data_IF_971505853762
#
_entry.id   IF_971505853762
#
_cell.length_a   1.000
_cell.length_b   1.000
_cell.length_c   1.000
_cell.angle_alpha   90.00
_cell.angle_beta   90.00
_cell.angle_gamma   90.00
#
_symmetry.space_group_name_H-M   'P 1'
#
loop_
_entity.id
_entity.type
_entity.pdbx_description
1 polymer ?
#
# COMPACT_ATOMS: atom_id res chain seq x y z
N UNK A 1 -15.55 -29.05 -6.02
CA UNK A 1 -14.65 -29.93 -6.75
C UNK A 1 -13.96 -28.84 -8.15
N UNK A 2 -13.82 -27.59 -7.50
CA UNK A 2 -12.83 -26.99 -8.21
C UNK A 2 -11.91 -25.97 -7.76
N UNK A 3 -10.98 -26.96 -7.45
CA UNK A 3 -9.56 -26.31 -7.18
C UNK A 3 -7.98 -26.98 -7.50
N UNK A 4 -8.74 -28.36 -8.63
CA UNK A 4 -6.59 -28.63 -8.64
C UNK A 4 -6.32 -28.55 -9.52
N UNK A 5 -6.33 -28.12 -11.02
CA UNK A 5 -6.09 -28.23 -12.33
C UNK A 5 -5.22 -26.95 -12.90
N UNK A 6 -5.37 -25.83 -12.13
CA UNK A 6 -4.83 -24.72 -13.17
C UNK A 6 -3.65 -24.51 -13.38
N UNK A 7 -3.15 -25.53 -13.84
CA UNK A 7 -1.37 -25.72 -13.52
C UNK A 7 -1.34 -24.34 -14.85
N UNK A 8 -1.41 -23.06 -14.58
CA UNK A 8 -0.67 -21.83 -14.54
C UNK A 8 1.18 -21.64 -14.63
N UNK A 9 1.79 -21.95 -15.81
CA UNK A 9 3.36 -21.61 -15.72
C UNK A 9 3.25 -20.14 -15.03
N UNK A 10 3.87 -19.54 -13.94
CA UNK A 10 4.11 -18.79 -13.41
C UNK A 10 5.26 -18.33 -13.93
N UNK A 11 5.15 -16.98 -14.19
CA UNK A 11 6.39 -15.74 -14.88
C UNK A 11 7.54 -16.24 -13.51
N UNK A 12 8.66 -17.30 -13.50
CA UNK A 12 9.61 -17.53 -12.48
C UNK A 12 11.01 -16.94 -13.27
N UNK A 13 11.61 -16.24 -12.30
CA UNK A 13 12.85 -15.66 -12.41
C UNK A 13 13.71 -16.37 -11.35
N UNK A 14 14.96 -16.83 -11.50
CA UNK A 14 16.03 -17.68 -10.80
C UNK A 14 16.59 -16.59 -10.54
N UNK A 15 16.23 -16.86 -8.85
CA UNK A 15 16.80 -15.54 -8.35
C UNK A 15 17.85 -16.41 -7.23
N UNK A 16 19.31 -15.85 -7.37
CA UNK A 16 20.29 -16.42 -6.99
C UNK A 16 20.92 -15.70 -5.30
N UNK A 17 20.78 -16.15 -4.70
CA UNK A 17 21.22 -15.99 -3.69
C UNK A 17 20.59 -14.81 -2.14
N UNK A 18 20.67 -14.58 -1.12
CA UNK A 18 20.33 -14.33 0.17
C UNK A 18 18.53 -14.19 0.26
N UNK A 19 18.45 -14.58 1.58
CA UNK A 19 17.30 -15.61 2.04
C UNK A 19 17.03 -13.59 3.04
N UNK A 20 15.43 -13.65 2.92
CA UNK A 20 13.77 -14.09 1.73
C UNK A 20 14.62 -13.89 0.46
N UNK A 21 14.11 -14.50 -0.73
CA UNK A 21 14.18 -14.62 -1.55
C UNK A 21 13.36 -12.89 -2.47
N UNK A 22 13.93 -12.16 -2.77
CA UNK A 22 13.04 -10.36 -3.56
C UNK A 22 11.82 -11.00 -4.15
N UNK A 23 11.08 -10.33 -3.34
CA UNK A 23 9.74 -10.31 -4.43
C UNK A 23 9.89 -9.74 -5.61
N UNK A 24 8.65 -10.21 -6.93
CA UNK A 24 8.13 -8.94 -8.09
C UNK A 24 6.92 -9.34 -7.86
N UNK A 25 6.22 -8.13 -8.63
CA UNK A 25 4.82 -7.74 -8.86
C UNK A 25 4.28 -8.26 -10.01
N UNK A 26 3.42 -9.33 -10.18
CA UNK A 26 2.96 -9.77 -11.01
C UNK A 26 1.42 -8.97 -11.62
N UNK A 27 0.66 -9.61 -12.30
CA UNK A 27 -0.52 -9.39 -12.49
C UNK A 27 -1.37 -10.67 -12.58
N UNK A 28 -2.92 -10.63 -13.08
CA UNK A 28 -3.74 -11.41 -13.21
C UNK A 28 -4.97 -10.70 -13.40
N UNK A 29 -5.75 -11.05 -14.51
CA UNK A 29 -6.82 -10.46 -15.05
C UNK A 29 -8.20 -11.75 -15.58
N UNK A 30 -9.34 -11.12 -14.79
CA UNK A 30 -10.53 -11.78 -15.60
C UNK A 30 -11.16 -11.61 -16.75
N UNK A 31 -11.68 -12.66 -17.46
CA UNK A 31 -12.30 -12.72 -18.46
C UNK A 31 -13.95 -11.84 -18.23
N UNK A 32 -14.22 -12.16 -16.60
CA UNK A 32 -15.15 -12.28 -16.54
C UNK A 32 -15.86 -10.73 -15.64
N UNK A 33 -16.67 -9.93 -15.83
CA UNK A 33 -16.86 -9.21 -14.57
C UNK A 33 -17.63 -9.92 -13.07
N UNK A 34 -17.10 -10.85 -12.68
CA UNK A 34 -16.72 -11.65 -11.33
C UNK A 34 -15.75 -11.12 -10.53
N UNK A 35 -15.94 -10.59 -9.23
CA UNK A 35 -14.80 -10.16 -8.77
C UNK A 35 -13.95 -11.28 -8.17
N UNK A 36 -14.76 -12.27 -7.82
CA UNK A 36 -14.09 -13.47 -7.76
C UNK A 36 -13.72 -14.17 -8.65
N UNK A 37 -13.27 -14.03 -9.79
CA UNK A 37 -12.75 -14.76 -11.13
C UNK A 37 -13.30 -15.37 -11.74
N UNK A 38 -12.66 -16.51 -12.49
CA UNK A 38 -11.49 -16.59 -12.23
C UNK A 38 -10.40 -15.90 -12.40
N UNK A 39 -9.39 -15.79 -12.44
CA UNK A 39 -8.30 -15.18 -12.63
C UNK A 39 -6.99 -15.57 -13.39
N UNK A 40 -6.83 -15.16 -14.74
CA UNK A 40 -5.36 -16.06 -15.25
C UNK A 40 -4.50 -15.26 -15.18
N UNK A 41 -3.16 -15.57 -14.61
CA UNK A 41 -2.08 -14.78 -14.64
C UNK A 41 -1.24 -14.37 -16.22
N UNK A 42 -1.25 -12.71 -16.09
CA UNK A 42 -0.20 -12.68 -17.28
C UNK A 42 0.98 -12.69 -17.34
N UNK A 43 1.61 -13.10 -18.24
CA UNK A 43 3.04 -13.96 -18.54
C UNK A 43 4.03 -12.64 -18.10
N UNK A 44 3.93 -11.64 -18.01
CA UNK A 44 4.67 -10.28 -18.09
C UNK A 44 4.62 -9.58 -16.51
N UNK A 45 6.10 -9.54 -15.41
CA UNK A 45 6.17 -8.72 -14.40
C UNK A 45 5.76 -7.07 -14.65
N UNK A 46 4.79 -6.54 -13.85
CA UNK A 46 4.58 -5.11 -13.73
C UNK A 46 6.27 -4.34 -12.57
N UNK A 47 6.32 -5.34 -12.06
CA UNK A 47 8.25 -4.62 -11.12
C UNK A 47 8.97 -5.91 -10.88
N UNK A 48 10.18 -5.93 -10.93
CA UNK A 48 11.42 -6.68 -10.39
C UNK A 48 12.26 -6.16 -10.28
N UNK A 49 12.21 -5.32 -9.21
CA UNK A 49 13.84 -4.89 -8.78
C UNK A 49 14.47 -5.38 -7.79
N UNK A 50 15.28 -6.68 -8.79
CA UNK A 50 16.02 -7.64 -7.48
C UNK A 50 17.68 -6.91 -7.17
N UNK A 51 17.94 -6.73 -7.62
CA UNK A 51 19.00 -5.72 -7.65
C UNK A 51 18.93 -4.36 -6.03
N UNK A 52 17.71 -3.84 -5.60
CA UNK A 52 16.91 -2.68 -4.93
C UNK A 52 16.49 -3.75 -4.06
N UNK A 53 16.76 -5.20 -4.25
CA UNK A 53 15.62 -5.94 -2.63
C UNK A 53 13.99 -6.54 -3.20
N UNK A 54 14.03 -6.20 -4.50
CA UNK A 54 12.98 -6.43 -4.97
C UNK A 54 11.69 -5.23 -4.62
N UNK A 55 10.15 -6.14 -5.32
CA UNK A 55 8.78 -5.00 -5.45
C UNK A 55 7.76 -5.88 -4.69
N UNK A 56 6.81 -4.99 -3.71
CA UNK A 56 5.61 -5.78 -2.90
C UNK A 56 5.06 -4.51 -2.96
N UNK A 57 3.93 -4.81 -2.77
CA UNK A 57 2.45 -3.61 -2.40
C UNK A 57 1.99 -3.07 -3.26
N UNK A 58 1.87 -3.67 -4.46
CA UNK A 58 1.14 -2.95 -5.68
C UNK A 58 -0.22 -2.46 -5.19
N UNK A 59 -0.58 -1.58 -5.81
CA UNK A 59 -1.90 -0.45 -5.61
C UNK A 59 -2.18 0.28 -6.87
N UNK A 60 -3.55 -0.34 -7.27
CA UNK A 60 -3.70 0.72 -8.21
C UNK A 60 -4.35 1.48 -8.06
N UNK A 61 -4.10 2.65 -9.12
CA UNK A 61 -5.28 3.89 -8.88
C UNK A 61 -5.63 4.80 -10.16
N UNK A 62 -6.79 4.77 -10.11
CA UNK A 62 -7.31 5.59 -11.83
C UNK A 62 -8.03 7.13 -11.37
N UNK A 63 -7.02 8.10 -12.08
CA UNK A 63 -7.49 9.25 -11.33
C UNK A 63 -8.63 9.42 -12.37
N UNK A 64 -9.05 10.72 -12.37
CA UNK A 64 -10.78 11.52 -12.91
C UNK A 64 -10.72 11.48 -13.92
N UNK A 65 -9.05 11.92 -15.36
CA UNK A 65 -9.04 11.61 -16.36
C UNK A 65 -8.86 9.98 -17.16
N UNK A 66 -9.25 9.60 -16.20
CA UNK A 66 -9.03 7.65 -17.08
C UNK A 66 -7.98 7.28 -16.76
N UNK A 67 -6.46 8.13 -16.56
CA UNK A 67 -5.38 7.45 -16.05
C UNK A 67 -5.20 6.47 -14.93
N UNK A 68 -4.48 5.41 -16.02
CA UNK A 68 -4.19 4.13 -14.44
C UNK A 68 -2.79 4.42 -14.11
N UNK A 69 -2.78 4.52 -13.10
CA UNK A 69 -1.23 4.41 -12.03
C UNK A 69 -1.23 3.33 -11.34
N UNK A 70 -0.17 2.60 -10.93
CA UNK A 70 0.38 1.85 -9.78
C UNK A 70 1.80 2.30 -8.89
N UNK A 71 0.91 2.14 -8.27
CA UNK A 71 2.12 2.46 -6.41
C UNK A 71 2.40 1.34 -6.66
N UNK A 72 3.58 1.36 -5.76
CA UNK A 72 4.51 0.30 -5.56
C UNK A 72 5.63 0.71 -4.28
N UNK A 73 5.78 -0.70 -3.81
CA UNK A 73 7.00 -0.24 -2.92
C UNK A 73 8.62 -1.12 -3.09
N UNK A 74 9.47 -0.49 -3.54
CA UNK A 74 11.13 -1.16 -3.25
C UNK A 74 11.53 -2.00 -1.91
N UNK A 75 11.24 -3.07 -1.87
CA UNK A 75 11.99 -3.41 -0.47
C UNK A 75 13.07 -3.24 -0.44
N UNK A 76 13.75 -2.94 -0.35
CA UNK A 76 15.10 -2.52 0.31
C UNK A 76 15.02 -3.07 1.48
N UNK A 77 14.33 -2.86 2.59
CA UNK A 77 14.65 -3.63 3.23
C UNK A 77 14.92 -5.07 3.64
N UNK A 78 14.86 -5.78 2.54
CA UNK A 78 15.09 -7.07 2.23
C UNK A 78 16.50 -7.29 1.62
N UNK A 79 17.14 -6.39 1.73
CA UNK A 79 18.88 -6.65 1.74
C UNK A 79 19.53 -5.59 2.48
N UNK A 80 18.93 -5.15 3.04
CA UNK A 80 19.37 -4.66 4.41
C UNK A 80 20.58 -5.56 5.56
N UNK A 81 20.70 -4.44 6.66
CA UNK A 81 21.99 -4.86 7.29
C UNK A 81 21.43 -5.60 8.57
N UNK A 82 20.13 -5.65 8.76
CA UNK A 82 19.64 -6.33 10.09
C UNK A 82 18.81 -5.49 11.02
N UNK A 83 18.25 -6.06 11.77
CA UNK A 83 17.63 -4.68 13.24
C UNK A 83 16.18 -5.42 12.77
N UNK A 84 15.41 -4.26 13.31
CA UNK A 84 13.65 -4.59 13.30
C UNK A 84 13.50 -4.22 11.76
N UNK A 85 12.47 -4.91 11.20
CA UNK A 85 12.35 -5.45 9.50
C UNK A 85 13.37 -5.41 8.96
N UNK A 86 14.77 -5.80 9.50
CA UNK A 86 16.13 -5.65 8.71
C UNK A 86 16.48 -4.73 8.01
N UNK A 87 16.45 -3.40 8.57
CA UNK A 87 16.65 -2.55 8.13
C UNK A 87 17.24 -1.12 9.13
N UNK A 88 17.36 -1.69 10.09
CA UNK A 88 18.16 -0.74 11.69
C UNK A 88 19.30 -0.50 11.25
N UNK A 89 19.85 -1.69 11.15
CA UNK A 89 21.26 -1.39 11.38
C UNK A 89 22.62 -0.39 9.81
N UNK A 90 23.05 0.19 10.11
CA UNK A 90 23.46 0.89 8.81
C UNK A 90 24.97 0.26 8.62
N UNK A 91 24.61 0.15 6.96
CA UNK A 91 23.92 1.35 6.04
C UNK A 91 22.23 1.28 5.65
N UNK A 92 21.70 1.85 6.02
CA UNK A 92 20.23 1.42 6.09
C UNK A 92 19.74 1.60 4.99
N UNK A 93 19.39 0.79 3.86
CA UNK A 93 18.54 0.77 2.77
C UNK A 93 17.33 1.24 2.45
N UNK A 94 17.35 2.05 1.27
CA UNK A 94 16.09 3.00 1.23
C UNK A 94 14.90 2.31 0.59
N UNK A 95 13.22 2.74 1.12
CA UNK A 95 12.51 1.92 0.94
C UNK A 95 11.41 2.66 -0.29
N UNK A 96 11.58 2.97 -2.04
CA UNK A 96 10.60 4.08 -2.25
C UNK A 96 9.89 3.52 -2.91
N UNK A 97 8.76 4.19 -2.31
CA UNK A 97 7.26 3.91 -2.93
C UNK A 97 7.25 4.49 -4.72
N UNK A 98 7.30 3.89 -5.43
CA UNK A 98 7.58 4.44 -6.84
C UNK A 98 5.68 4.28 -7.47
N UNK A 99 5.56 5.41 -8.30
CA UNK A 99 4.37 5.63 -9.24
C UNK A 99 4.76 5.43 -10.55
N UNK A 100 4.01 3.86 -11.18
CA UNK A 100 4.23 3.73 -12.74
C UNK A 100 2.62 3.99 -13.34
N UNK A 101 3.03 4.66 -14.50
CA UNK A 101 1.59 5.39 -15.51
C UNK A 101 1.84 3.90 -16.24
N UNK A 102 0.14 3.35 -16.25
CA UNK A 102 -0.31 2.03 -17.33
C UNK A 102 -1.13 2.78 -18.46
N UNK A 103 -0.94 2.62 -19.18
CA UNK A 103 -1.80 2.02 -20.21
C UNK A 103 -3.33 1.76 -20.06
N UNK A 104 -4.58 1.85 -20.67
CA UNK A 104 -5.76 1.24 -20.59
C UNK A 104 -5.99 -0.22 -19.87
N UNK A 105 -5.13 -0.67 -20.50
CA UNK A 105 -5.61 -2.34 -20.43
C UNK A 105 -4.87 -2.98 -19.26
N UNK A 106 -4.31 -1.82 -18.25
CA UNK A 106 -3.41 -1.88 -16.51
C UNK A 106 -2.58 -2.65 -16.26
N UNK A 107 -2.05 -3.34 -17.68
CA UNK A 107 -1.05 -4.34 -17.79
C UNK A 107 0.17 -3.45 -18.41
N UNK A 108 0.23 -2.68 -19.36
CA UNK A 108 1.51 -1.99 -19.94
C UNK A 108 1.90 -1.08 -19.40
N UNK A 109 3.36 -0.72 -19.08
CA UNK A 109 3.82 0.41 -18.61
C UNK A 109 3.48 1.44 -19.79
N UNK A 110 3.69 2.62 -18.89
CA UNK A 110 3.32 3.91 -19.68
C UNK A 110 4.47 5.43 -19.60
N UNK A 111 5.61 4.84 -20.13
CA UNK A 111 6.80 5.55 -19.68
C UNK A 111 7.45 4.66 -18.49
N UNK A 112 8.56 5.70 -18.01
CA UNK A 112 9.19 5.19 -16.58
C UNK A 112 8.48 5.76 -15.32
N UNK A 113 8.71 4.90 -14.13
CA UNK A 113 8.39 5.20 -12.87
C UNK A 113 8.88 6.49 -12.25
N UNK A 114 8.55 6.69 -11.50
CA UNK A 114 8.73 8.11 -10.38
C UNK A 114 8.82 7.46 -8.98
N UNK A 115 9.73 8.32 -7.90
CA UNK A 115 9.51 7.94 -6.82
C UNK A 115 8.74 8.89 -6.38
N UNK A 116 7.93 8.65 -5.34
CA UNK A 116 7.01 9.65 -5.01
C UNK A 116 7.02 10.24 -3.33
N UNK A 117 7.38 9.20 -2.91
CA UNK A 117 8.06 9.01 -1.43
C UNK A 117 8.96 8.44 -1.05
N UNK A 118 10.09 8.24 -0.36
CA UNK A 118 10.73 7.43 0.40
C UNK A 118 10.64 7.31 2.02
N UNK A 119 11.47 6.43 2.45
CA UNK A 119 11.94 6.56 4.37
C UNK A 119 12.38 7.62 4.72
N UNK A 120 12.35 8.45 5.71
CA UNK A 120 13.01 8.92 6.35
C UNK A 120 13.56 8.73 7.84
N UNK A 121 14.02 9.25 8.59
CA UNK A 121 14.71 8.70 9.60
C UNK A 121 13.72 8.68 10.67
N UNK A 122 12.32 9.04 10.71
CA UNK A 122 11.47 9.12 11.52
C UNK A 122 10.55 7.43 11.61
N UNK A 123 10.54 7.52 10.47
CA UNK A 123 9.67 6.40 9.78
C UNK A 123 10.39 4.96 10.20
N UNK A 124 11.61 4.93 10.76
CA UNK A 124 12.77 3.60 11.10
C UNK A 124 12.63 2.82 9.81
N UNK A 125 12.86 2.05 9.96
CA UNK A 125 13.14 1.11 8.73
C UNK A 125 12.89 0.71 7.45
N UNK A 126 11.75 0.98 6.99
CA UNK A 126 10.83 1.34 5.99
C UNK A 126 9.55 2.34 6.10
N UNK A 127 9.32 2.25 4.77
CA UNK A 127 7.88 2.77 4.29
C UNK A 127 7.40 1.72 3.54
N UNK A 128 6.33 1.31 3.18
CA UNK A 128 5.46 0.26 2.37
C UNK A 128 4.09 0.37 2.55
N UNK A 129 3.20 -0.55 2.23
CA UNK A 129 1.70 -0.38 1.92
C UNK A 129 0.58 0.72 1.61
N UNK A 130 1.66 1.61 0.11
CA UNK A 130 1.01 2.96 -0.36
C UNK A 130 -0.77 2.78 -0.81
N UNK A 131 -1.25 3.73 -0.63
CA UNK A 131 -2.26 3.72 -1.54
C UNK A 131 -2.98 5.41 -1.29
N UNK A 132 -3.25 5.54 -2.88
CA UNK A 132 -3.77 6.57 -3.32
C UNK A 132 -5.22 7.14 -3.25
N UNK A 133 -5.56 8.36 -2.83
CA UNK A 133 -6.83 8.77 -2.70
C UNK A 133 -6.67 10.41 -3.04
N UNK A 134 -7.87 10.67 -3.91
CA UNK A 134 -8.39 11.72 -4.57
C UNK A 134 -9.37 12.86 -3.55
N UNK A 135 -8.78 13.66 -3.01
CA UNK A 135 -10.60 14.62 -2.38
C UNK A 135 -11.34 14.94 -3.38
N UNK A 136 -12.51 15.22 -2.96
CA UNK A 136 -13.28 16.02 -3.79
C UNK A 136 -12.89 17.18 -4.14
N UNK A 137 -11.72 17.83 -3.36
CA UNK A 137 -11.19 19.31 -3.98
C UNK A 137 -10.06 19.11 -5.10
N UNK A 138 -9.76 17.64 -5.16
CA UNK A 138 -8.75 17.42 -6.13
C UNK A 138 -7.46 17.26 -5.61
N UNK A 139 -7.07 16.88 -4.10
CA UNK A 139 -6.09 17.00 -3.28
C UNK A 139 -5.70 15.60 -3.61
N UNK A 140 -4.67 15.50 -3.67
CA UNK A 140 -3.63 14.08 -3.94
C UNK A 140 -3.60 13.50 -2.47
N UNK A 141 -4.04 12.27 -1.45
CA UNK A 141 -3.27 11.50 -0.63
C UNK A 141 -2.53 10.29 -1.07
N UNK A 142 -1.46 10.41 -0.42
CA UNK A 142 -0.47 8.85 -0.46
C UNK A 142 -0.58 8.74 1.32
N UNK A 143 -1.48 7.51 1.39
CA UNK A 143 -1.51 6.87 2.51
C UNK A 143 -0.20 5.60 2.47
N UNK A 144 0.23 5.99 4.04
CA UNK A 144 1.49 4.84 3.67
C UNK A 144 1.75 4.19 5.24
N UNK A 145 1.98 3.16 5.01
CA UNK A 145 2.37 2.38 6.64
C UNK A 145 3.98 2.98 7.03
N UNK A 146 4.68 2.88 8.01
CA UNK A 146 6.24 3.04 8.09
C UNK A 146 6.35 2.25 9.88
N UNK A 147 7.48 1.97 9.89
CA UNK A 147 7.96 0.60 11.25
C UNK A 147 7.54 -0.19 10.73
N UNK A 148 7.78 -1.64 11.71
CA UNK A 148 7.76 -2.71 11.78
C UNK A 148 6.32 -2.84 11.86
N UNK A 149 5.76 -4.27 11.06
CA UNK A 149 4.38 -5.01 10.99
C UNK A 149 4.22 -5.63 12.50
N UNK A 150 5.53 -6.09 12.63
CA UNK A 150 5.60 -7.37 13.69
C UNK A 150 5.90 -6.59 15.00
N UNK A 151 5.84 -5.35 15.46
CA UNK A 151 6.08 -4.62 16.56
C UNK A 151 5.35 -3.87 16.61
N UNK A 152 5.05 -3.17 17.88
CA UNK A 152 4.35 -1.44 18.15
C UNK A 152 4.65 -0.60 17.04
N UNK A 153 5.72 -0.46 16.45
CA UNK A 153 5.90 0.77 16.21
C UNK A 153 5.83 0.64 14.34
N UNK A 154 5.24 -0.30 14.02
CA UNK A 154 4.07 0.11 12.98
C UNK A 154 2.90 1.31 13.12
N UNK A 155 3.00 2.15 12.10
CA UNK A 155 1.53 2.86 12.18
C UNK A 155 1.11 3.06 11.04
N UNK A 156 0.06 3.75 10.69
CA UNK A 156 -0.26 4.18 8.81
C UNK A 156 -0.63 5.99 9.40
N UNK A 157 0.62 6.11 8.11
CA UNK A 157 0.70 7.74 7.93
C UNK A 157 0.02 8.49 6.53
N UNK A 158 0.34 9.93 6.08
CA UNK A 158 -0.06 10.03 4.79
C UNK A 158 0.44 10.99 4.51
N UNK A 159 0.36 11.64 3.64
CA UNK A 159 1.07 13.18 2.80
C UNK A 159 0.40 13.57 1.57
N UNK A 160 0.28 14.73 1.61
CA UNK A 160 -0.79 15.38 0.12
C UNK A 160 0.35 16.02 -0.93
N UNK A 161 -0.11 15.94 -1.78
CA UNK A 161 -0.37 16.66 -3.04
C UNK A 161 -1.05 17.22 -3.71
N UNK A 162 -0.51 18.08 -5.09
CA UNK A 162 -1.60 19.15 -5.81
C UNK A 162 -1.70 18.19 -6.97
N UNK A 163 -0.18 17.02 -7.49
CA UNK A 163 -0.87 16.64 -8.38
C UNK A 163 -0.47 15.32 -7.89
N UNK A 164 -0.89 14.04 -9.01
CA UNK A 164 -0.53 12.94 -8.62
C UNK A 164 0.90 12.39 -8.51
N UNK A 165 2.16 13.08 -8.97
CA UNK A 165 3.30 12.94 -8.78
C UNK A 165 4.34 13.42 -8.18
N UNK A 166 3.54 14.36 -7.18
CA UNK A 166 3.94 15.11 -5.99
C UNK A 166 4.48 16.42 -6.43
N UNK A 167 5.41 16.93 -5.64
CA UNK A 167 6.10 16.45 -4.44
C UNK A 167 4.33 16.41 -3.02
N UNK A 168 5.01 15.11 -2.55
CA UNK A 168 4.17 14.70 -1.64
C UNK A 168 4.54 14.97 0.26
N UNK A 169 3.79 16.50 0.52
CA UNK A 169 3.90 16.88 1.82
C UNK A 169 3.44 15.73 3.03
N UNK A 170 4.54 15.29 4.18
CA UNK A 170 3.87 14.84 5.13
C UNK A 170 2.90 15.54 5.92
N UNK A 171 2.00 14.71 6.61
CA UNK A 171 1.26 14.97 7.54
C UNK A 171 2.10 15.39 8.93
N UNK A 172 2.12 16.18 10.04
CA UNK A 172 2.70 15.85 10.99
C UNK A 172 2.32 15.02 12.57
N UNK A 173 0.83 14.31 11.71
CA UNK A 173 1.21 13.38 12.75
C UNK A 173 0.42 11.60 11.92
N UNK A 174 0.73 10.82 12.67
CA UNK A 174 0.38 9.43 11.88
C UNK A 174 -1.18 9.51 12.36
N UNK A 175 -2.17 9.28 11.04
CA UNK A 175 -3.77 9.03 11.42
C UNK A 175 -3.99 7.76 12.32
N UNK A 176 -3.06 6.16 12.30
CA UNK A 176 -3.12 5.50 13.17
C UNK A 176 -1.82 4.76 13.70
N UNK A 177 -1.80 4.88 15.05
CA UNK A 177 -0.44 4.46 15.86
C UNK A 177 -1.01 3.76 17.06
N UNK A 178 0.33 2.76 17.32
CA UNK A 178 -0.33 1.75 19.14
C UNK A 178 -0.68 2.28 19.57
N UNK A 179 -1.77 1.94 20.23
CA UNK A 179 -2.57 2.65 21.51
C UNK A 179 -3.92 3.53 21.22
N UNK A 180 -4.11 4.31 19.62
CA UNK A 180 -4.89 4.54 19.10
C UNK A 180 -6.02 3.96 19.36
N UNK A 181 -7.56 4.02 19.15
CA UNK A 181 -8.39 3.15 19.91
C UNK A 181 -7.85 1.71 20.29
N UNK A 182 -6.75 1.99 21.40
CA UNK A 182 -6.50 0.21 21.72
C UNK A 182 -5.70 -0.61 20.61
N UNK A 183 -5.59 -0.06 19.58
CA UNK A 183 -4.90 -1.34 18.21
C UNK A 183 -3.47 -0.85 18.82
N UNK A 184 -2.85 -1.93 18.14
CA UNK A 184 -1.50 -2.70 18.22
C UNK A 184 -1.39 -2.63 17.06
N UNK A 185 -0.18 -1.68 16.70
CA UNK A 185 0.19 -2.04 14.84
C UNK A 185 -0.21 -1.48 14.09
N UNK A 186 -1.10 -0.61 13.89
CA UNK A 186 -1.95 -0.73 13.11
C UNK A 186 -1.94 -0.25 11.25
N UNK A 187 -2.01 -0.40 10.59
CA UNK A 187 -1.35 0.13 9.11
C UNK A 187 -1.62 -0.74 8.12
N UNK A 188 -1.10 -0.46 6.53
CA UNK A 188 -1.84 -1.50 5.65
C UNK A 188 -3.04 -1.42 5.13
N UNK A 189 -3.17 0.10 5.07
CA UNK A 189 -4.76 0.20 4.60
C UNK A 189 -5.40 0.23 3.47
N UNK A 190 -6.55 0.06 2.76
CA UNK A 190 -6.99 0.38 1.78
C UNK A 190 -8.40 1.66 1.97
N UNK A 191 -8.35 2.45 0.76
CA UNK A 191 -9.75 3.63 0.62
C UNK A 191 -10.18 3.26 -0.68
N UNK A 192 -11.15 3.21 -0.42
CA UNK A 192 -12.59 3.59 -1.32
C UNK A 192 -13.75 4.80 -1.38
N UNK A 193 -13.70 5.36 -2.30
CA UNK A 193 -14.61 6.67 -2.13
C UNK A 193 -16.27 5.96 -2.22
N UNK A 194 -17.07 6.61 -0.77
CA UNK A 194 -18.00 5.66 -1.08
C UNK A 194 -19.14 6.31 -1.86
N UNK A 195 -19.01 6.86 -2.69
CA UNK A 195 -19.80 7.93 -3.74
C UNK A 195 -20.74 9.06 -3.49
N UNK A 196 -20.21 9.34 -1.77
CA UNK A 196 -21.77 9.98 -1.19
C UNK A 196 -20.70 11.61 -0.31
N UNK A 197 -19.35 11.31 -0.98
CA UNK A 197 -18.51 12.58 -0.38
C UNK A 197 -17.83 12.30 0.65
N UNK A 198 -17.66 10.86 1.41
CA UNK A 198 -16.86 10.19 2.42
C UNK A 198 -16.18 9.17 1.52
N UNK A 199 -15.44 8.59 2.26
CA UNK A 199 -14.47 7.27 2.20
C UNK A 199 -14.54 5.87 2.93
N UNK A 200 -14.86 5.07 2.71
CA UNK A 200 -14.55 3.91 3.47
C UNK A 200 -13.05 3.56 3.54
N UNK A 201 -12.82 3.88 4.92
CA UNK A 201 -11.21 2.73 4.77
C UNK A 201 -11.29 1.44 5.48
N UNK A 202 -10.00 0.02 5.07
CA UNK A 202 -9.86 -0.70 5.65
C UNK A 202 -8.64 -0.69 5.86
N UNK A 203 -8.24 -1.71 7.08
CA UNK A 203 -6.88 -1.62 7.27
C UNK A 203 -6.56 -2.78 8.49
N UNK A 204 -5.71 -3.16 9.08
CA UNK A 204 -5.10 -4.27 9.66
C UNK A 204 -4.99 -4.11 10.83
N UNK A 205 -4.92 -4.34 12.06
CA UNK A 205 -4.00 -4.33 13.05
C UNK A 205 -3.68 -5.59 13.99
N UNK A 206 -2.73 -5.85 14.74
CA UNK A 206 -2.49 -7.21 15.59
C UNK A 206 -3.79 -7.29 16.42
N UNK A 207 -4.10 -8.80 16.55
CA UNK A 207 -4.93 -9.21 17.62
C UNK A 207 -4.16 -10.27 18.45
N UNK A 208 -4.59 -10.29 19.67
CA UNK A 208 -4.29 -11.88 19.91
C UNK A 208 -5.43 -12.79 19.23
N UNK A 209 -4.55 -13.95 19.28
CA UNK A 209 -5.56 -14.99 18.81
C UNK A 209 -5.30 -16.36 19.37
N UNK A 210 -6.12 -17.72 19.56
CA UNK A 210 -5.74 -18.96 19.99
C UNK A 210 -4.30 -18.97 19.35
N UNK A 211 -4.11 -19.01 18.06
CA UNK A 211 -3.56 -19.45 16.95
C UNK A 211 -1.92 -18.87 16.95
N UNK A 212 -1.79 -17.30 17.73
CA UNK A 212 -1.07 -16.82 18.12
C UNK A 212 -1.00 -15.01 17.53
N UNK A 213 0.07 -14.22 17.57
CA UNK A 213 -0.15 -13.24 16.88
C UNK A 213 -0.97 -13.40 15.29
N UNK A 214 -1.83 -13.05 14.96
CA UNK A 214 -3.00 -12.31 13.81
C UNK A 214 -3.01 -10.59 13.81
N UNK A 215 -3.58 -10.67 12.76
CA UNK A 215 -3.75 -9.64 12.34
C UNK A 215 -5.41 -9.64 11.83
N UNK A 216 -6.22 -8.56 12.47
CA UNK A 216 -7.32 -8.49 12.28
C UNK A 216 -7.72 -7.43 11.32
N UNK A 217 -8.79 -7.34 10.35
CA UNK A 217 -9.18 -6.41 9.57
C UNK A 217 -10.34 -5.69 10.69
N UNK A 218 -9.91 -4.28 10.53
CA UNK A 218 -10.68 -2.85 11.04
C UNK A 218 -11.41 -2.23 9.55
N UNK A 219 -12.36 -1.92 9.86
CA UNK A 219 -13.55 -0.27 8.61
C UNK A 219 -13.70 0.72 9.52
N UNK A 220 -13.44 1.38 8.94
CA UNK A 220 -14.15 2.52 9.36
C UNK A 220 -14.20 3.97 8.00
N UNK A 221 -15.22 4.86 8.65
CA UNK A 221 -15.43 5.95 7.28
C UNK A 221 -13.89 7.26 8.17
N UNK A 222 -13.69 7.40 6.24
CA UNK A 222 -12.80 9.03 6.59
C UNK A 222 -13.47 10.22 5.99
N UNK A 223 -13.03 11.27 6.46
CA UNK A 223 -13.80 12.53 5.79
C UNK A 223 -12.12 13.21 5.61
N UNK A 224 -12.26 13.91 4.40
CA UNK A 224 -10.95 14.46 3.69
C UNK A 224 -11.20 16.05 4.04
N UNK A 225 -10.74 17.20 4.71
CA UNK A 225 -10.73 18.29 5.22
C UNK A 225 -9.45 19.45 4.66
N UNK A 226 -9.32 19.91 3.39
CA UNK A 226 -8.25 19.97 2.84
C UNK A 226 -7.42 19.40 2.63
N UNK A 227 -6.06 19.40 3.58
CA UNK A 227 -4.94 18.74 3.16
C UNK A 227 -4.89 17.40 4.69
N UNK A 228 -6.11 17.74 5.62
CA UNK A 228 -6.02 17.00 6.77
C UNK A 228 -7.05 15.80 6.22
N UNK A 229 -6.47 14.53 6.81
CA UNK A 229 -8.04 13.28 7.13
C UNK A 229 -8.73 13.06 8.55
N UNK A 230 -9.61 12.89 8.60
CA UNK A 230 -9.99 12.61 9.62
C UNK A 230 -11.13 11.15 9.51
N UNK A 231 -11.06 10.37 10.79
CA UNK A 231 -11.83 9.30 11.09
C UNK A 231 -12.90 9.66 11.54
N UNK A 232 -14.31 9.12 10.55
CA UNK A 232 -15.30 9.35 11.36
C UNK A 232 -16.30 7.99 11.47
N UNK A 233 -17.49 7.65 12.32
CA UNK A 233 -17.48 6.36 12.60
C UNK A 233 -18.88 5.91 11.67
N UNK A 234 -18.85 4.69 11.43
CA UNK A 234 -19.94 3.81 10.49
C UNK A 234 -21.23 4.21 10.25
N UNK A 235 -21.72 4.36 11.58
CA UNK A 235 -22.89 5.42 11.86
C UNK A 235 -23.65 6.50 11.22
N UNK A 236 -22.72 7.20 10.71
CA UNK A 236 -22.13 9.12 10.56
C UNK A 236 -23.49 8.82 9.53
N UNK A 237 -24.81 8.76 9.24
CA UNK A 237 -25.69 9.01 8.09
C UNK A 237 -25.83 10.59 8.30
N UNK A 238 -24.79 10.98 8.35
CA UNK A 238 -24.98 12.71 7.55
C UNK A 238 -25.54 13.42 8.74
N UNK A 239 -25.15 13.85 9.99
CA UNK A 239 -26.08 14.92 10.79
C UNK A 239 -25.21 15.92 10.99
N UNK A 240 -24.57 17.00 11.16
CA UNK A 240 -23.79 17.24 11.78
C UNK A 240 -23.64 17.35 13.49
N UNK A 241 -22.64 17.45 14.06
CA UNK A 241 -21.92 17.49 15.38
C UNK A 241 -21.50 18.53 15.40
N UNK A 242 -22.31 19.79 15.91
CA UNK A 242 -22.19 21.09 16.35
C UNK A 242 -21.17 20.92 17.83
#
# INVERSE_FOLDING_TARGET
KHAEDNKTESARVPVKGRHPPPHCIGAAVSETDDPAGPYTPAPDLLACHLDQGGAIDAQPFRDTDGTLWIAYKIDGNNIGHGGSCGNTVAPIMPTPIKLQRMKPDGLTKDGEEITILDRIESDGPLVEAPVLAKSPEGIYFLFYSSGCTRAPTYDLKYATAETITGPYVRAAKPLLKTGTYGLLAPGSADILADGNGGFDMVFHARVRAPQGGVRAMFTTKLRFEGREVRMVRANSTLEDDE
#
